data_IF_114136157765
#
_entry.id   IF_114136157765
#
_cell.length_a   1.000
_cell.length_b   1.000
_cell.length_c   1.000
_cell.angle_alpha   90.00
_cell.angle_beta   90.00
_cell.angle_gamma   90.00
#
_symmetry.space_group_name_H-M   'P 1'
#
loop_
_entity.id
_entity.type
_entity.pdbx_description
1 polymer ?
#
# COMPACT_ATOMS: atom_id res chain seq x y z
N UNK A 1 19.59 19.86 20.52
CA UNK A 1 18.43 20.31 19.19
C UNK A 1 18.08 18.57 19.21
N UNK A 2 16.88 18.17 19.57
CA UNK A 2 16.21 16.73 19.12
C UNK A 2 15.69 17.09 17.88
N UNK A 3 16.08 16.92 16.94
CA UNK A 3 15.91 16.25 15.41
C UNK A 3 14.29 15.43 15.74
N UNK A 4 12.92 16.12 15.67
CA UNK A 4 11.77 15.35 15.25
C UNK A 4 11.64 14.69 14.35
N UNK A 5 12.76 13.86 13.84
CA UNK A 5 11.93 13.00 12.55
C UNK A 5 10.66 13.01 12.03
N UNK A 6 10.26 13.74 11.43
CA UNK A 6 8.65 13.94 10.94
C UNK A 6 8.44 12.11 11.01
N UNK A 7 7.18 12.03 11.62
CA UNK A 7 6.62 11.05 11.95
C UNK A 7 6.67 9.90 10.70
N UNK A 8 7.41 9.09 11.46
CA UNK A 8 8.21 7.55 10.35
C UNK A 8 6.54 6.63 9.81
N UNK A 9 5.49 7.13 10.13
CA UNK A 9 4.37 6.84 10.13
C UNK A 9 3.00 7.67 9.68
N UNK A 10 2.17 7.24 8.84
CA UNK A 10 0.78 7.97 8.14
C UNK A 10 -0.32 7.01 8.13
N UNK A 11 -1.67 7.26 8.90
CA UNK A 11 -2.83 6.82 8.95
C UNK A 11 -2.99 7.14 7.22
N UNK A 12 -3.37 5.86 6.31
CA UNK A 12 -4.22 5.85 5.74
C UNK A 12 -5.47 5.16 5.51
N UNK A 13 -6.65 5.44 5.13
CA UNK A 13 -8.11 5.06 4.83
C UNK A 13 -7.88 3.40 4.52
N UNK A 14 -8.65 2.56 5.50
CA UNK A 14 -8.76 1.12 4.69
C UNK A 14 -10.48 0.53 4.56
N UNK A 15 -10.59 -0.11 3.32
CA UNK A 15 -11.57 -0.52 3.60
C UNK A 15 -12.10 -2.08 3.34
N UNK A 16 -12.50 -2.57 3.95
CA UNK A 16 -12.92 -4.31 3.81
C UNK A 16 -13.84 -4.46 4.09
N UNK A 17 -14.62 -5.58 3.86
CA UNK A 17 -15.98 -6.49 3.71
C UNK A 17 -16.00 -7.74 4.80
N UNK A 18 -17.03 -7.14 5.88
CA UNK A 18 -17.35 -8.86 6.53
C UNK A 18 -18.61 -9.25 5.91
N UNK A 19 -18.97 -10.05 6.86
CA UNK A 19 -20.38 -10.80 6.63
C UNK A 19 -20.93 -10.00 7.74
N UNK A 20 -21.99 -9.40 7.87
CA UNK A 20 -22.59 -9.38 8.95
C UNK A 20 -23.60 -10.74 9.44
N UNK A 21 -23.98 -10.53 10.73
CA UNK A 21 -24.73 -11.95 11.31
C UNK A 21 -25.93 -11.96 10.46
N UNK A 22 -26.63 -11.13 9.75
CA UNK A 22 -27.40 -10.99 8.88
C UNK A 22 -27.49 -11.97 7.52
N UNK A 23 -26.07 -12.23 7.42
CA UNK A 23 -25.77 -13.20 6.33
C UNK A 23 -24.91 -12.22 4.91
N UNK A 24 -25.19 -10.49 5.16
CA UNK A 24 -24.86 -9.61 4.22
C UNK A 24 -23.50 -9.11 4.20
N UNK A 25 -23.27 -8.46 3.32
CA UNK A 25 -21.80 -7.76 3.35
C UNK A 25 -22.14 -6.64 4.08
N UNK A 26 -21.51 -6.21 5.47
CA UNK A 26 -21.23 -4.94 6.07
C UNK A 26 -19.78 -4.23 5.04
N UNK A 27 -19.71 -3.15 5.23
CA UNK A 27 -18.56 -2.06 4.60
C UNK A 27 -18.04 -1.80 6.23
N UNK A 28 -16.68 -2.42 6.35
CA UNK A 28 -16.29 -1.70 7.73
C UNK A 28 -15.09 -0.59 6.99
N UNK A 29 -15.49 0.92 7.33
CA UNK A 29 -14.31 1.81 7.02
C UNK A 29 -13.20 2.22 8.68
N UNK A 30 -12.12 2.21 8.15
CA UNK A 30 -10.96 2.53 9.18
C UNK A 30 -9.87 2.92 8.61
N UNK A 31 -9.18 2.84 9.43
CA UNK A 31 -7.83 3.49 9.11
C UNK A 31 -6.47 3.01 9.92
N UNK A 32 -5.42 2.61 8.76
CA UNK A 32 -4.49 1.59 9.24
C UNK A 32 -2.98 2.52 9.81
N UNK A 33 -2.35 2.49 10.26
CA UNK A 33 -1.01 2.94 10.57
C UNK A 33 0.06 2.39 9.64
N UNK A 34 0.29 3.36 8.62
CA UNK A 34 1.62 2.32 7.59
C UNK A 34 2.92 3.61 8.00
N UNK A 35 4.10 3.10 7.91
CA UNK A 35 5.43 3.33 7.55
C UNK A 35 5.79 4.15 6.95
N UNK A 36 6.32 5.29 6.57
CA UNK A 36 6.79 6.38 5.32
C UNK A 36 8.12 4.98 5.10
N UNK A 37 7.87 4.78 4.14
CA UNK A 37 9.43 4.13 3.28
C UNK A 37 10.23 5.23 3.03
N UNK A 38 11.92 4.78 2.93
CA UNK A 38 12.86 5.17 2.21
C UNK A 38 12.73 5.41 0.53
N UNK A 39 12.90 6.23 -0.05
CA UNK A 39 13.01 5.80 -1.74
C UNK A 39 14.18 4.81 -2.56
N UNK A 40 14.76 4.17 -1.28
CA UNK A 40 15.24 2.74 -1.61
C UNK A 40 14.85 1.73 -1.26
N UNK A 41 13.89 2.06 -0.43
CA UNK A 41 13.00 0.94 0.56
C UNK A 41 11.76 0.63 -0.42
N UNK A 42 11.12 1.74 -1.03
CA UNK A 42 10.01 1.91 -1.86
C UNK A 42 9.80 1.66 -2.94
N UNK A 43 11.28 1.83 -3.64
CA UNK A 43 11.33 0.81 -4.94
C UNK A 43 11.87 -0.22 -4.78
N UNK A 44 12.15 -0.66 -3.93
CA UNK A 44 12.62 -2.16 -3.75
C UNK A 44 11.12 -2.98 -3.41
N UNK A 45 10.27 -2.33 -2.54
CA UNK A 45 8.84 -3.14 -2.38
C UNK A 45 8.22 -2.86 -3.92
N UNK A 46 8.01 -1.87 -4.66
CA UNK A 46 7.75 -1.52 -6.05
C UNK A 46 8.23 -3.07 -6.83
N UNK A 47 9.10 -3.22 -7.00
CA UNK A 47 9.86 -4.39 -7.93
C UNK A 47 9.13 -5.21 -7.26
N UNK A 48 9.06 -5.82 -6.48
CA UNK A 48 8.63 -7.14 -5.88
C UNK A 48 7.28 -7.06 -5.90
N UNK A 49 6.19 -5.95 -5.67
CA UNK A 49 4.59 -5.84 -6.00
C UNK A 49 4.58 -5.71 -8.03
N UNK A 50 6.18 -5.58 -7.89
CA UNK A 50 5.92 -5.87 -10.24
C UNK A 50 6.17 -7.36 -10.04
N UNK A 51 6.89 -7.98 -9.15
CA UNK A 51 7.00 -9.02 -9.63
C UNK A 51 6.11 -10.25 -9.37
N UNK A 52 5.02 -9.68 -8.65
CA UNK A 52 3.63 -10.17 -8.88
C UNK A 52 2.65 -10.32 -10.08
N UNK A 53 3.45 -9.54 -10.80
CA UNK A 53 2.38 -9.49 -12.46
C UNK A 53 3.28 -10.20 -13.46
N UNK A 54 4.88 -10.49 -13.22
CA UNK A 54 5.80 -10.87 -14.27
C UNK A 54 5.52 -12.31 -13.92
N UNK A 55 4.53 -13.21 -14.75
CA UNK A 55 4.64 -14.67 -15.49
C UNK A 55 5.75 -15.38 -15.62
N UNK A 56 5.97 -16.76 -15.54
CA UNK A 56 6.81 -16.75 -15.68
C UNK A 56 7.28 -16.76 -17.57
N UNK A 57 5.98 -17.09 -18.22
CA UNK A 57 6.15 -16.89 -20.07
C UNK A 57 6.45 -15.05 -20.26
N UNK A 58 6.24 -13.92 -19.48
CA UNK A 58 6.22 -12.76 -19.33
C UNK A 58 7.51 -12.28 -19.40
N UNK A 59 8.50 -13.33 -18.33
CA UNK A 59 9.80 -13.01 -17.83
C UNK A 59 10.38 -13.61 -19.05
N UNK A 60 10.17 -14.75 -19.41
CA UNK A 60 11.10 -15.19 -20.41
C UNK A 60 10.74 -14.64 -21.86
N UNK A 61 10.23 -13.75 -22.03
CA UNK A 61 9.94 -12.77 -22.90
C UNK A 61 10.82 -11.76 -23.36
N UNK A 62 10.63 -10.88 -21.47
CA UNK A 62 11.48 -10.20 -21.46
C UNK A 62 13.27 -10.22 -21.57
N UNK A 63 13.19 -11.60 -21.35
CA UNK A 63 14.60 -12.49 -21.38
C UNK A 63 15.23 -12.60 -22.58
N UNK A 64 14.07 -12.90 -23.72
CA UNK A 64 14.71 -12.90 -25.20
C UNK A 64 15.04 -11.83 -25.23
N UNK A 65 14.33 -10.53 -25.13
CA UNK A 65 13.68 -9.08 -25.72
C UNK A 65 15.77 -8.36 -25.11
N UNK A 66 15.80 -8.79 -23.66
CA UNK A 66 17.35 -8.36 -24.04
C UNK A 66 18.47 -9.12 -24.34
N UNK A 67 18.32 -10.58 -24.38
CA UNK A 67 19.46 -11.04 -25.13
C UNK A 67 19.57 -10.78 -26.38
N UNK A 68 18.61 -10.06 -27.24
CA UNK A 68 18.17 -9.81 -28.52
C UNK A 68 19.32 -9.04 -29.05
N UNK A 69 20.19 -9.23 -30.15
CA UNK A 69 21.26 -8.58 -30.59
C UNK A 69 21.30 -6.83 -31.06
N UNK A 70 19.59 -6.90 -31.55
CA UNK A 70 19.25 -5.06 -31.63
C UNK A 70 18.56 -4.27 -30.43
N UNK A 71 18.36 -4.60 -29.21
CA UNK A 71 18.07 -4.46 -28.09
C UNK A 71 18.82 -3.30 -28.17
N UNK A 72 17.44 -1.73 -28.07
CA UNK A 72 17.60 -1.23 -27.72
C UNK A 72 17.58 0.24 -26.55
N UNK A 73 17.81 -1.18 -25.21
CA UNK A 73 17.89 -0.83 -24.24
C UNK A 73 19.08 -0.25 -23.41
N UNK A 74 19.33 1.23 -23.20
CA UNK A 74 20.62 1.70 -22.30
C UNK A 74 21.26 1.10 -20.99
N UNK A 75 22.63 1.26 -20.97
CA UNK A 75 23.05 0.36 -20.12
C UNK A 75 21.96 0.20 -18.53
N UNK A 76 21.33 1.49 -18.12
CA UNK A 76 20.30 2.01 -17.13
C UNK A 76 19.30 1.32 -17.21
N UNK A 77 18.74 1.06 -18.05
CA UNK A 77 16.88 0.46 -18.32
C UNK A 77 17.64 -1.10 -18.63
N UNK A 78 18.76 -1.60 -19.05
CA UNK A 78 18.99 -3.07 -18.70
C UNK A 78 19.08 -3.75 -17.03
N UNK A 79 20.07 -2.62 -16.74
CA UNK A 79 19.93 -2.70 -15.01
C UNK A 79 18.54 -2.47 -14.60
N UNK A 80 17.86 -2.09 -14.84
CA UNK A 80 16.40 -1.71 -13.92
C UNK A 80 15.92 -2.85 -14.43
N UNK A 81 15.50 -3.60 -15.66
CA UNK A 81 15.17 -4.76 -16.43
C UNK A 81 15.37 -6.02 -15.56
N UNK A 82 16.90 -6.21 -15.00
CA UNK A 82 17.37 -7.26 -14.23
C UNK A 82 17.32 -7.35 -13.04
N UNK A 83 17.14 -6.28 -12.56
CA UNK A 83 16.74 -5.61 -10.82
C UNK A 83 15.04 -6.28 -10.89
N UNK A 84 13.99 -6.06 -11.68
CA UNK A 84 12.75 -6.52 -11.90
C UNK A 84 12.40 -7.57 -12.24
N UNK A 85 13.46 -8.24 -12.96
CA UNK A 85 13.40 -9.99 -13.28
C UNK A 85 13.85 -10.76 -12.13
N UNK A 86 15.00 -10.49 -11.23
CA UNK A 86 15.49 -10.71 -10.24
C UNK A 86 14.66 -10.52 -9.36
N UNK A 87 13.98 -9.96 -9.20
CA UNK A 87 12.66 -9.51 -7.58
C UNK A 87 11.53 -10.68 -7.89
N UNK A 88 12.01 -11.10 -5.78
CA UNK A 88 10.94 -12.03 -5.81
C UNK A 88 9.57 -11.60 -5.63
N UNK A 89 8.53 -12.29 -6.13
CA UNK A 89 7.20 -12.14 -5.62
C UNK A 89 7.30 -12.07 -4.24
N UNK A 90 6.02 -10.71 -3.76
CA UNK A 90 5.31 -10.95 -2.58
C UNK A 90 4.73 -11.32 -2.26
N UNK A 91 4.03 -11.68 -0.79
CA UNK A 91 2.48 -11.81 -0.01
C UNK A 91 1.77 -11.16 0.34
N UNK A 92 0.82 -10.78 0.13
CA UNK A 92 0.34 -9.60 1.51
C UNK A 92 0.66 -9.98 2.33
N UNK A 93 0.85 -11.14 3.37
CA UNK A 93 1.44 -11.07 4.24
C UNK A 93 2.67 -10.88 4.78
N UNK A 94 3.82 -11.03 3.50
CA UNK A 94 5.31 -10.47 3.58
C UNK A 94 4.47 -8.74 3.46
N UNK A 95 4.12 -8.16 2.21
CA UNK A 95 4.27 -6.72 2.29
C UNK A 95 3.30 -6.10 3.57
N UNK A 96 2.57 -6.40 4.00
CA UNK A 96 2.16 -5.80 5.65
C UNK A 96 3.01 -6.27 6.81
N UNK A 97 4.12 -7.01 6.90
CA UNK A 97 4.95 -6.99 7.86
C UNK A 97 5.99 -5.63 7.43
N UNK A 98 6.27 -5.55 6.02
CA UNK A 98 7.27 -4.27 5.47
C UNK A 98 6.26 -3.23 5.97
N UNK A 99 5.74 -2.97 5.83
CA UNK A 99 4.55 -1.63 6.04
C UNK A 99 3.67 -1.44 6.86
N UNK A 100 3.24 -1.98 7.66
CA UNK A 100 2.24 -1.93 8.77
C UNK A 100 3.23 -1.67 10.08
N UNK A 101 2.88 -0.72 10.50
CA UNK A 101 3.73 -0.38 11.85
C UNK A 101 2.84 -1.37 12.92
N UNK A 102 1.56 -1.27 13.08
CA UNK A 102 0.71 -2.21 13.83
C UNK A 102 -0.69 -2.04 13.71
N UNK A 103 -1.09 -3.83 14.37
CA UNK A 103 -2.25 -3.89 13.86
C UNK A 103 -3.46 -2.81 14.69
N UNK A 104 -2.97 -2.26 15.36
CA UNK A 104 -3.89 -0.71 15.98
C UNK A 104 -4.94 -0.07 15.19
N UNK A 105 -5.80 -0.92 14.55
CA UNK A 105 -6.57 -0.49 13.52
C UNK A 105 -7.64 0.74 14.00
N UNK A 106 -7.91 1.89 13.28
CA UNK A 106 -8.79 2.61 13.93
C UNK A 106 -10.20 3.06 13.09
N UNK A 107 -11.37 3.03 13.53
CA UNK A 107 -12.72 3.57 12.91
C UNK A 107 -12.45 4.79 12.40
N UNK A 108 -13.54 5.73 11.42
CA UNK A 108 -13.54 7.31 11.19
C UNK A 108 -13.93 7.62 12.91
N UNK A 109 -14.09 7.15 14.19
CA UNK A 109 -14.71 8.35 15.70
C UNK A 109 -13.42 7.97 15.98
N UNK A 110 -12.03 7.40 15.99
CA UNK A 110 -10.65 6.78 16.13
C UNK A 110 -10.68 5.67 17.23
N UNK A 111 -11.99 4.86 17.27
CA UNK A 111 -12.06 3.78 18.50
C UNK A 111 -10.93 2.60 17.55
N UNK A 112 -10.81 1.50 18.39
CA UNK A 112 -10.08 0.63 18.13
C UNK A 112 -11.08 -0.34 17.64
N UNK A 113 -10.23 -0.86 16.14
CA UNK A 113 -11.21 -1.99 15.53
C UNK A 113 -10.60 -3.50 15.96
N UNK A 114 -11.19 -4.22 16.99
CA UNK A 114 -11.19 -5.23 16.94
C UNK A 114 -10.88 -6.30 15.62
N UNK A 115 -9.91 -5.99 15.25
CA UNK A 115 -9.25 -7.33 13.78
C UNK A 115 -9.01 -8.63 14.96
N UNK A 116 -9.93 -9.69 14.37
CA UNK A 116 -9.56 -11.15 15.21
C UNK A 116 -9.24 -11.82 14.13
N UNK A 117 -8.48 -12.84 14.15
CA UNK A 117 -7.61 -13.96 13.41
C UNK A 117 -9.48 -14.90 12.57
N UNK A 118 -10.53 -14.64 13.25
CA UNK A 118 -11.81 -15.35 13.69
C UNK A 118 -12.27 -14.72 12.38
N UNK A 119 -12.14 -13.43 12.55
CA UNK A 119 -13.05 -12.41 10.57
C UNK A 119 -12.55 -12.76 9.91
N UNK A 120 -10.95 -13.55 9.63
CA UNK A 120 -10.08 -13.90 8.38
C UNK A 120 -10.60 -14.64 7.62
N UNK A 121 -11.30 -15.61 8.59
CA UNK A 121 -12.08 -17.14 8.24
C UNK A 121 -13.46 -16.83 7.46
N UNK A 122 -14.06 -15.77 7.55
CA UNK A 122 -15.40 -15.21 7.54
C UNK A 122 -15.55 -14.44 6.18
N UNK A 123 -14.18 -13.81 5.40
CA UNK A 123 -14.27 -13.57 4.36
C UNK A 123 -15.24 -14.40 3.08
N UNK A 124 -15.62 -14.05 2.27
CA UNK A 124 -16.71 -14.40 1.16
C UNK A 124 -15.55 -14.48 -0.05
N UNK A 125 -15.57 -15.58 -1.37
CA UNK A 125 -15.01 -15.83 -2.13
C UNK A 125 -14.72 -14.35 -2.90
N UNK A 126 -15.85 -13.41 -2.95
CA UNK A 126 -16.58 -13.14 -3.96
C UNK A 126 -15.77 -11.45 -3.10
N UNK A 127 -15.11 -11.35 -2.27
CA UNK A 127 -14.64 -9.79 -1.61
C UNK A 127 -13.02 -10.06 -1.15
N UNK A 128 -12.56 -8.84 -1.63
CA UNK A 128 -11.12 -8.44 -1.46
C UNK A 128 -10.81 -8.81 0.68
N UNK A 129 -9.90 -10.11 0.40
CA UNK A 129 -9.36 -10.32 1.62
C UNK A 129 -9.23 -9.27 2.86
N UNK A 130 -8.86 -9.36 3.93
CA UNK A 130 -8.67 -8.02 5.23
C UNK A 130 -7.20 -7.78 4.72
N UNK A 131 -6.58 -8.16 4.35
CA UNK A 131 -5.35 -8.22 3.69
C UNK A 131 -5.39 -7.31 2.69
N UNK A 132 -5.91 -7.75 1.80
CA UNK A 132 -5.75 -7.26 0.04
C UNK A 132 -6.13 -5.61 0.72
N UNK A 133 -7.14 -5.57 1.07
CA UNK A 133 -7.86 -4.45 1.48
C UNK A 133 -6.69 -3.41 2.87
N UNK A 134 -6.15 -3.63 3.22
CA UNK A 134 -4.67 -3.10 3.46
C UNK A 134 -3.83 -2.52 2.89
N UNK A 135 -3.48 -3.73 1.68
CA UNK A 135 -1.99 -3.25 0.28
C UNK A 135 -3.11 -2.11 -0.12
N UNK A 136 -4.54 -2.43 -0.48
CA UNK A 136 -5.13 -1.48 -1.63
C UNK A 136 -4.77 0.11 -0.44
N UNK A 137 -5.41 0.17 0.76
CA UNK A 137 -5.35 1.43 1.39
C UNK A 137 -3.74 2.27 1.21
N UNK A 138 -3.06 1.35 1.14
CA UNK A 138 -1.75 1.85 1.08
C UNK A 138 -0.95 2.19 0.16
N UNK A 139 -1.35 1.55 -1.01
CA UNK A 139 -1.50 1.76 -2.48
C UNK A 139 -2.13 3.19 -3.09
N UNK A 140 -3.28 3.85 -2.47
CA UNK A 140 -4.11 4.14 -2.73
C UNK A 140 -3.64 5.59 -2.11
N UNK A 141 -3.23 5.56 -1.00
CA UNK A 141 -2.62 6.77 -0.31
C UNK A 141 -1.33 7.02 -1.02
N UNK A 142 -0.33 6.07 -1.14
CA UNK A 142 0.78 6.69 -2.44
C UNK A 142 0.73 7.45 -3.78
N UNK A 143 -0.33 7.07 -4.07
CA UNK A 143 -1.08 7.37 -5.55
C UNK A 143 -1.46 9.23 -4.90
N UNK A 144 -2.31 9.20 -3.75
CA UNK A 144 -2.42 10.98 -3.54
C UNK A 144 -1.50 11.33 -3.04
N UNK A 145 -0.55 10.64 -2.72
CA UNK A 145 0.67 11.48 -2.17
C UNK A 145 1.51 11.80 -3.65
N UNK A 146 1.38 11.46 -4.54
CA UNK A 146 2.00 11.50 -5.80
C UNK A 146 1.74 12.31 -6.93
N UNK A 147 -0.26 12.20 -6.85
CA UNK A 147 -0.45 13.58 -7.50
C UNK A 147 -0.64 14.57 -6.81
N UNK A 148 0.33 15.86 -7.39
CA UNK A 148 -0.12 17.37 -7.15
C UNK A 148 -1.24 17.98 -7.41
N UNK A 149 -2.47 17.66 -6.43
CA UNK A 149 -3.70 18.42 -6.39
C UNK A 149 -4.10 18.85 -4.99
N UNK A 150 -4.46 19.64 -4.48
CA UNK A 150 -5.12 20.66 -4.10
C UNK A 150 -4.98 20.35 -2.21
N UNK A 151 -4.03 20.98 -1.65
CA UNK A 151 -3.90 20.90 -0.40
C UNK A 151 -5.16 22.49 -0.01
N UNK A 152 -6.28 22.21 0.24
CA UNK A 152 -7.19 22.99 0.35
C UNK A 152 -6.55 23.59 1.63
N UNK A 153 -6.15 24.75 1.69
CA UNK A 153 -5.90 25.32 2.90
C UNK A 153 -6.83 25.00 3.49
N UNK A 154 -7.08 24.53 4.75
CA UNK A 154 -7.85 24.82 5.77
C UNK A 154 -7.47 25.31 6.88
N UNK A 155 -6.68 26.65 6.51
CA UNK A 155 -6.52 27.54 7.42
C UNK A 155 -8.46 28.20 7.87
N UNK A 156 -8.34 27.82 8.92
CA UNK A 156 -9.75 28.48 9.72
C UNK A 156 -9.46 29.81 9.94
N UNK A 157 -9.90 31.05 9.72
CA UNK A 157 -9.36 32.30 10.04
C UNK A 157 -10.03 32.40 11.45
N UNK A 158 -9.29 33.00 12.45
CA UNK A 158 -9.54 33.10 13.75
C UNK A 158 -10.86 33.96 13.78
N UNK A 159 -12.36 33.73 14.45
CA UNK A 159 -13.34 34.56 14.52
C UNK A 159 -12.60 35.23 15.62
N UNK A 160 -12.11 36.60 15.37
CA UNK A 160 -11.66 37.52 16.14
C UNK A 160 -13.49 38.11 16.82
N UNK A 161 -13.60 37.74 17.68
CA UNK A 161 -14.46 38.12 18.40
C UNK A 161 -13.79 39.29 19.74
N UNK A 162 -14.12 40.59 19.28
CA UNK A 162 -13.75 41.62 20.11
C UNK A 162 -14.71 42.59 20.18
N UNK A 163 -15.28 42.54 21.57
CA UNK A 163 -15.97 43.42 22.48
C UNK A 163 -15.39 44.70 22.21
#
# INVERSE_FOLDING_TARGET
>A
MTVVLASVAFWASITYRLIGDDGKPEVIQGRARYRRLKTSERKALDRRIRANRLTPDLRAGIRKQLDAPDCNFTARERTEIEADLAAEPITDAQFLQEVLVDWDLRDKAGQAIAFTPAMKEQLCEDCDGFEAALVRGYSDAQEAASKPQETEKNSVAPSGTGS
#
